data_IF_671045133535
#
_entry.id   IF_671045133535
#
_cell.length_a   1.000
_cell.length_b   1.000
_cell.length_c   1.000
_cell.angle_alpha   90.00
_cell.angle_beta   90.00
_cell.angle_gamma   90.00
#
_symmetry.space_group_name_H-M   'P 1'
#
loop_
_entity.id
_entity.type
_entity.pdbx_description
1 polymer ?
#
# COMPACT_ATOMS: atom_id res chain seq x y z
N UNK A 1 14.91 23.67 -4.38
CA UNK A 1 15.07 22.47 -3.50
C UNK A 1 16.97 22.52 -3.28
N UNK A 2 17.90 22.08 -2.42
CA UNK A 2 19.12 21.77 -2.04
C UNK A 2 18.89 20.64 -2.53
N UNK A 3 20.24 20.37 -3.42
CA UNK A 3 20.68 18.84 -3.60
C UNK A 3 20.56 17.85 -2.06
N UNK A 4 20.89 17.82 -0.82
CA UNK A 4 20.43 17.04 -0.08
C UNK A 4 19.31 17.29 0.37
N UNK A 5 18.21 18.47 0.34
CA UNK A 5 16.97 17.97 0.25
C UNK A 5 15.91 17.36 -0.43
N UNK A 6 16.56 17.33 -2.40
CA UNK A 6 16.47 15.97 -2.89
C UNK A 6 16.73 14.35 -2.40
N UNK A 7 17.65 14.58 -2.08
CA UNK A 7 18.71 13.50 -1.73
C UNK A 7 17.66 12.30 -0.36
N UNK A 8 17.48 13.56 0.46
CA UNK A 8 16.40 12.69 1.94
C UNK A 8 15.46 12.39 1.50
N UNK A 9 14.49 13.41 0.11
CA UNK A 9 12.91 13.04 -0.51
C UNK A 9 13.42 11.42 -0.92
N UNK A 10 14.57 11.50 -1.76
CA UNK A 10 14.57 10.04 -2.48
C UNK A 10 15.40 9.21 -1.17
N UNK A 11 15.24 9.24 -0.22
CA UNK A 11 16.03 7.95 0.60
C UNK A 11 14.99 7.87 1.38
N UNK A 12 13.64 9.05 2.15
CA UNK A 12 12.41 8.51 3.08
C UNK A 12 11.64 7.92 1.13
N UNK A 13 11.72 7.85 0.19
CA UNK A 13 10.97 7.45 -0.64
C UNK A 13 11.14 5.73 -0.94
N UNK A 14 12.87 5.55 -0.93
CA UNK A 14 13.01 3.96 -0.93
C UNK A 14 12.47 3.31 0.60
N UNK A 15 12.76 3.80 1.65
CA UNK A 15 12.39 3.34 3.17
C UNK A 15 10.93 3.67 3.18
N UNK A 16 9.58 3.97 2.78
CA UNK A 16 8.66 3.94 2.32
C UNK A 16 8.34 2.62 0.88
N UNK A 17 8.69 2.41 0.35
CA UNK A 17 8.79 1.44 -0.27
C UNK A 17 9.75 -0.03 -0.12
N UNK A 18 10.38 -0.44 0.63
CA UNK A 18 10.73 -1.23 1.23
C UNK A 18 9.99 -1.63 2.30
N UNK A 19 9.70 -0.95 3.29
CA UNK A 19 8.24 -1.22 4.47
C UNK A 19 7.81 -1.50 3.51
N UNK A 20 6.59 -1.13 2.45
CA UNK A 20 5.54 -2.05 1.90
C UNK A 20 6.09 -3.68 1.37
N UNK A 21 7.26 -3.60 0.65
CA UNK A 21 7.56 -4.88 0.08
C UNK A 21 7.70 -6.06 1.65
N UNK A 22 8.53 -5.34 2.53
CA UNK A 22 8.35 -6.04 3.60
C UNK A 22 7.06 -6.42 4.11
N UNK A 23 5.60 -5.90 4.12
CA UNK A 23 4.63 -5.64 4.85
C UNK A 23 3.68 -6.82 3.85
N UNK A 24 4.27 -6.43 2.46
CA UNK A 24 3.74 -7.71 1.37
C UNK A 24 4.34 -9.24 1.39
N UNK A 25 5.41 -9.37 1.65
CA UNK A 25 5.54 -10.52 1.67
C UNK A 25 5.48 -11.10 3.17
N UNK A 26 5.28 -10.72 4.12
CA UNK A 26 4.80 -10.70 5.67
C UNK A 26 3.60 -11.61 5.36
N UNK A 27 2.76 -10.52 5.00
CA UNK A 27 1.13 -10.97 4.20
C UNK A 27 1.35 -12.34 3.46
N UNK A 28 2.05 -12.39 2.05
CA UNK A 28 1.96 -13.75 1.41
C UNK A 28 2.28 -14.89 2.21
N UNK A 29 3.73 -14.59 3.21
CA UNK A 29 3.85 -16.25 4.25
C UNK A 29 2.53 -16.30 5.16
N UNK A 30 2.38 -15.43 5.90
CA UNK A 30 1.41 -15.51 6.94
C UNK A 30 0.32 -16.14 6.22
N UNK A 31 -0.32 -15.41 5.16
CA UNK A 31 -1.91 -16.57 4.23
C UNK A 31 -1.94 -17.83 3.95
N UNK A 32 0.10 -18.06 3.38
CA UNK A 32 0.38 -19.21 2.66
C UNK A 32 -0.07 -20.10 3.92
N UNK A 33 1.18 -19.90 4.76
CA UNK A 33 0.84 -20.89 6.23
C UNK A 33 -0.65 -20.80 6.80
N UNK A 34 -1.38 -20.61 6.34
CA UNK A 34 -2.77 -20.08 7.06
C UNK A 34 -3.41 -20.97 6.02
N UNK A 35 -3.66 -21.05 4.71
CA UNK A 35 -4.14 -21.67 3.81
C UNK A 35 -3.53 -23.31 3.92
N UNK A 36 -2.33 -23.52 4.13
CA UNK A 36 -1.58 -24.85 4.10
C UNK A 36 -2.50 -25.58 5.45
N UNK A 37 -2.39 -24.79 6.69
CA UNK A 37 -2.96 -25.14 7.85
C UNK A 37 -4.42 -25.36 8.11
N UNK A 38 -5.45 -24.92 7.44
CA UNK A 38 -6.72 -24.42 7.07
C UNK A 38 -7.17 -25.68 6.27
N UNK A 39 -6.26 -26.53 4.73
CA UNK A 39 -6.86 -27.50 4.32
C UNK A 39 -6.16 -28.83 5.00
N UNK A 40 -5.12 -28.81 5.95
CA UNK A 40 -4.45 -30.20 6.31
C UNK A 40 -5.54 -30.07 8.02
N UNK A 41 -6.16 -29.26 8.83
CA UNK A 41 -6.72 -29.37 9.62
C UNK A 41 -8.02 -29.28 9.39
N UNK A 42 -8.73 -28.98 8.76
CA UNK A 42 -10.58 -28.39 8.74
C UNK A 42 -10.54 -28.29 7.23
N UNK A 43 -10.14 -29.23 6.16
CA UNK A 43 -10.35 -29.12 5.00
C UNK A 43 -12.62 -28.43 4.52
N UNK A 44 -13.58 -28.85 5.23
CA UNK A 44 -14.48 -28.56 5.38
C UNK A 44 -14.89 -27.41 5.48
N UNK A 45 -14.53 -26.68 6.24
CA UNK A 45 -14.51 -25.19 6.42
C UNK A 45 -13.03 -24.24 5.77
N UNK A 46 -13.94 -23.52 5.27
CA UNK A 46 -12.51 -23.15 4.71
C UNK A 46 -11.91 -21.34 5.38
N UNK A 47 -11.55 -21.67 6.70
CA UNK A 47 -12.04 -20.28 7.27
C UNK A 47 -10.61 -19.31 7.13
N UNK A 48 -9.94 -19.70 6.12
CA UNK A 48 -8.55 -18.88 5.92
C UNK A 48 -9.00 -17.22 5.27
N UNK A 49 -9.97 -17.51 4.47
CA UNK A 49 -10.09 -16.37 3.99
C UNK A 49 -10.19 -15.11 4.79
N UNK A 50 -11.21 -15.17 5.88
CA UNK A 50 -11.02 -14.30 6.82
C UNK A 50 -9.93 -13.41 7.13
N UNK A 51 -8.51 -14.05 7.56
CA UNK A 51 -7.71 -13.10 7.38
C UNK A 51 -7.37 -12.51 6.19
N UNK A 52 -6.89 -13.15 5.34
CA UNK A 52 -6.78 -13.10 3.82
C UNK A 52 -7.79 -11.62 3.21
N UNK A 53 -8.49 -11.54 3.47
CA UNK A 53 -9.73 -9.99 3.20
C UNK A 53 -9.27 -9.48 3.75
N UNK A 54 -9.23 -9.79 5.46
CA UNK A 54 -9.44 -8.17 6.42
C UNK A 54 -7.92 -7.72 6.35
N UNK A 55 -6.63 -8.17 6.42
CA UNK A 55 -5.54 -7.90 6.41
C UNK A 55 -5.12 -7.40 4.84
N UNK A 56 -5.61 -8.18 3.77
CA UNK A 56 -5.81 -7.73 2.89
C UNK A 56 -5.74 -6.35 1.57
N UNK A 57 -6.99 -5.65 2.93
CA UNK A 57 -7.24 -4.51 2.94
C UNK A 57 -6.41 -3.72 3.19
N UNK A 58 -5.99 -3.79 3.98
CA UNK A 58 -4.71 -2.99 4.43
C UNK A 58 -3.38 -2.76 4.09
N UNK A 59 -2.96 -4.00 3.10
CA UNK A 59 -1.62 -4.41 2.15
C UNK A 59 -2.33 -3.38 0.62
N UNK A 60 -3.55 -3.64 0.28
CA UNK A 60 -3.38 -2.78 -0.77
C UNK A 60 -4.13 -1.25 -0.63
N UNK A 61 -4.23 -0.18 0.72
CA UNK A 61 -4.20 0.70 1.42
C UNK A 61 -2.82 1.02 1.22
N UNK A 62 -2.18 0.06 2.47
CA UNK A 62 -0.73 0.87 2.50
C UNK A 62 -0.04 1.05 0.40
N UNK A 63 -0.22 -0.43 -0.77
CA UNK A 63 0.36 -0.32 -2.03
C UNK A 63 -0.24 1.41 -2.49
N UNK A 64 -1.75 1.47 -2.29
CA UNK A 64 -1.86 3.28 -2.61
C UNK A 64 -1.01 4.24 -2.16
N UNK A 65 -1.08 3.99 -1.05
CA UNK A 65 -0.45 5.06 -0.47
C UNK A 65 1.14 5.05 -0.79
N UNK A 66 2.04 4.22 -0.67
CA UNK A 66 3.21 4.05 -1.62
C UNK A 66 2.97 4.42 -2.94
N UNK A 67 2.66 3.90 -3.63
CA UNK A 67 2.92 3.78 -5.40
C UNK A 67 1.57 4.40 -5.97
N UNK A 68 0.14 3.95 -5.68
CA UNK A 68 -0.38 5.18 -6.32
C UNK A 68 -1.05 6.93 -6.31
N UNK A 69 -0.59 7.14 -4.74
CA UNK A 69 -1.49 8.58 -4.48
C UNK A 69 -0.23 9.56 -5.36
N UNK A 70 0.56 9.68 -5.22
CA UNK A 70 1.38 10.68 -5.53
C UNK A 70 1.65 11.07 -7.19
N UNK A 71 1.41 10.30 -7.66
CA UNK A 71 0.97 10.53 -9.25
C UNK A 71 -0.35 11.13 -9.84
N UNK A 72 -1.35 10.39 -9.32
CA UNK A 72 -2.85 10.32 -9.80
C UNK A 72 -3.48 11.59 -8.65
N UNK A 73 -3.12 11.88 -7.05
CA UNK A 73 -3.32 12.40 -6.30
C UNK A 73 -2.23 13.38 -5.27
N UNK A 74 -1.25 13.76 -6.67
CA UNK A 74 0.21 14.30 -6.22
C UNK A 74 0.03 15.67 -5.79
N UNK A 75 1.03 16.31 -5.88
CA UNK A 75 0.93 17.64 -5.85
C UNK A 75 0.19 18.54 -6.87
N UNK A 76 1.07 17.66 -8.22
CA UNK A 76 0.04 18.41 -9.42
C UNK A 76 -1.51 18.42 -9.63
N UNK A 77 -1.65 17.29 -9.01
CA UNK A 77 -3.07 16.58 -9.01
C UNK A 77 -3.66 18.09 -8.13
N UNK A 78 -2.99 18.43 -6.93
CA UNK A 78 -4.08 18.97 -6.01
C UNK A 78 -3.74 20.41 -6.42
N UNK A 79 -2.99 20.94 -6.92
CA UNK A 79 -2.44 22.29 -7.96
C UNK A 79 -3.91 22.39 -9.23
N UNK A 80 -3.58 21.25 -9.89
CA UNK A 80 -4.67 21.11 -10.78
C UNK A 80 -5.46 21.37 -10.28
N UNK A 81 -6.62 20.94 -9.15
CA UNK A 81 -7.63 20.78 -8.21
C UNK A 81 -8.19 22.32 -7.58
N UNK A 82 -7.00 22.93 -7.44
CA UNK A 82 -7.17 24.14 -6.61
C UNK A 82 -7.29 25.06 -7.82
N UNK A 83 -6.68 24.76 -8.86
CA UNK A 83 -7.32 25.60 -9.91
C UNK A 83 -8.32 25.69 -10.48
N UNK A 84 -8.55 24.42 -10.87
CA UNK A 84 -10.09 24.37 -11.38
C UNK A 84 -11.37 25.24 -10.77
N UNK A 85 -11.30 24.69 -9.31
CA UNK A 85 -11.90 25.29 -8.28
C UNK A 85 -12.41 26.94 -8.53
N UNK A 86 -10.85 27.64 -8.74
CA UNK A 86 -10.46 28.68 -8.34
C UNK A 86 -11.41 29.34 -9.92
N UNK A 87 -10.98 28.53 -10.47
CA UNK A 87 -11.99 29.49 -12.28
C UNK A 87 -13.25 29.16 -12.55
N UNK A 88 -14.05 28.16 -11.40
CA UNK A 88 -15.25 28.11 -11.17
C UNK A 88 -16.22 29.36 -10.51
N UNK A 89 -15.17 30.16 -9.70
CA UNK A 89 -15.69 31.13 -9.21
C UNK A 89 -15.52 32.55 -9.98
#
# INVERSE_FOLDING_TARGET
MDEKERYEQARKRVEEIKGFYVHLLVYVLVNLGLFLVNILRSPETIWFYWPLLGWGFGVVAHGISVFGLRGVLGPEWEKRKIREIMSKE
#
